data_IF_419653108700
#
_entry.id   IF_419653108700
#
_cell.length_a   1.000
_cell.length_b   1.000
_cell.length_c   1.000
_cell.angle_alpha   90.00
_cell.angle_beta   90.00
_cell.angle_gamma   90.00
#
_symmetry.space_group_name_H-M   'P 1'
#
loop_
_entity.id
_entity.type
_entity.pdbx_description
1 polymer ?
#
# COMPACT_ATOMS: atom_id res chain seq x y z
N UNK A 1 58.06 -28.47 43.40
CA UNK A 1 58.25 -29.81 42.83
C UNK A 1 59.59 -29.27 42.12
N UNK A 2 59.72 -27.99 41.52
CA UNK A 2 60.92 -27.78 40.93
C UNK A 2 61.98 -27.52 42.06
N UNK A 3 61.77 -27.21 43.32
CA UNK A 3 62.88 -27.00 44.01
C UNK A 3 63.13 -28.20 44.65
N UNK A 4 61.97 -29.49 45.03
CA UNK A 4 62.59 -30.78 45.15
C UNK A 4 63.61 -31.61 43.94
N UNK A 5 62.89 -30.94 42.63
CA UNK A 5 64.32 -31.35 41.21
C UNK A 5 65.27 -30.92 41.35
N UNK A 6 65.33 -29.34 42.21
CA UNK A 6 67.13 -28.91 42.07
C UNK A 6 67.67 -29.61 43.34
N UNK A 7 67.13 -30.22 44.23
CA UNK A 7 67.97 -31.04 45.65
C UNK A 7 67.97 -31.99 45.58
N UNK A 8 67.36 -32.66 44.53
CA UNK A 8 68.04 -33.95 43.41
C UNK A 8 68.87 -33.64 42.62
N UNK A 9 69.52 -32.32 42.06
CA UNK A 9 70.16 -32.27 41.15
C UNK A 9 69.58 -32.75 40.16
N UNK A 10 68.43 -32.59 39.71
CA UNK A 10 67.55 -32.76 38.29
C UNK A 10 67.65 -31.54 37.95
N UNK A 11 67.73 -30.49 38.18
CA UNK A 11 67.92 -29.13 37.33
C UNK A 11 69.04 -28.41 38.24
N UNK A 12 69.16 -27.36 37.35
CA UNK A 12 70.21 -26.28 37.66
C UNK A 12 69.59 -25.02 38.53
N UNK A 13 70.16 -24.30 39.78
CA UNK A 13 69.57 -23.18 39.96
C UNK A 13 69.25 -21.95 38.84
N UNK A 14 70.32 -21.89 37.95
CA UNK A 14 69.93 -21.37 36.42
C UNK A 14 68.38 -21.27 36.06
N UNK A 15 68.37 -22.62 35.64
CA UNK A 15 67.66 -22.91 35.08
C UNK A 15 65.83 -22.81 35.98
N UNK A 16 66.08 -23.58 37.46
CA UNK A 16 65.13 -23.04 38.03
C UNK A 16 64.64 -21.41 37.82
N UNK A 17 65.34 -20.47 38.34
CA UNK A 17 65.29 -19.02 37.90
C UNK A 17 64.67 -18.71 36.72
N UNK A 18 65.43 -19.38 35.54
CA UNK A 18 64.93 -19.19 34.00
C UNK A 18 63.13 -19.63 33.60
N UNK A 19 63.29 -20.26 34.34
CA UNK A 19 61.33 -21.36 34.49
C UNK A 19 60.63 -20.52 35.35
N UNK A 20 61.11 -19.82 36.50
CA UNK A 20 60.63 -19.05 37.27
C UNK A 20 59.82 -17.71 36.90
N UNK A 21 61.12 -16.81 36.12
CA UNK A 21 60.85 -15.66 35.48
C UNK A 21 60.03 -15.68 34.39
N UNK A 22 60.13 -16.84 33.52
CA UNK A 22 58.74 -17.10 32.38
C UNK A 22 57.77 -17.36 33.01
N UNK A 23 57.22 -18.15 34.10
CA UNK A 23 56.15 -18.44 34.80
C UNK A 23 55.99 -16.87 35.30
N UNK A 24 56.56 -16.02 36.03
CA UNK A 24 56.07 -14.87 36.37
C UNK A 24 55.37 -13.96 35.09
N UNK A 25 56.56 -13.95 34.01
CA UNK A 25 55.98 -12.94 33.00
C UNK A 25 54.93 -13.44 32.43
N UNK A 26 54.39 -14.89 32.06
CA UNK A 26 53.04 -16.02 31.67
C UNK A 26 52.11 -15.10 32.74
N UNK A 27 52.42 -15.04 33.63
CA UNK A 27 51.39 -14.78 34.89
C UNK A 27 50.78 -13.38 34.92
N UNK A 28 51.59 -12.70 34.80
CA UNK A 28 51.09 -11.22 34.58
C UNK A 28 51.28 -10.83 33.45
N UNK A 29 51.26 -11.23 32.45
CA UNK A 29 50.55 -11.11 30.81
C UNK A 29 49.04 -11.64 30.77
N UNK A 30 48.89 -12.82 31.50
CA UNK A 30 47.42 -13.34 31.14
C UNK A 30 46.36 -12.83 32.27
N UNK A 31 47.37 -11.94 33.59
CA UNK A 31 46.16 -11.18 34.58
C UNK A 31 46.02 -9.67 34.07
N UNK A 32 47.05 -8.88 33.11
CA UNK A 32 46.73 -8.20 32.45
C UNK A 32 45.54 -8.14 31.07
N UNK A 33 45.96 -8.98 30.70
CA UNK A 33 44.87 -9.22 29.30
C UNK A 33 43.65 -9.61 29.88
N UNK A 34 43.19 -10.18 30.85
CA UNK A 34 42.17 -10.78 31.66
C UNK A 34 40.69 -9.16 31.88
N UNK A 35 42.38 -8.59 33.20
CA UNK A 35 41.48 -6.97 33.24
C UNK A 35 41.30 -6.41 32.24
N UNK A 36 42.46 -6.12 30.83
CA UNK A 36 42.08 -5.50 29.84
C UNK A 36 40.41 -6.03 29.12
N UNK A 37 40.55 -7.19 28.91
CA UNK A 37 39.21 -7.92 28.49
C UNK A 37 37.82 -7.12 29.31
N UNK A 38 37.96 -7.54 30.89
CA UNK A 38 36.99 -6.87 31.77
C UNK A 38 36.37 -5.57 31.12
N UNK A 39 37.57 -4.71 31.51
CA UNK A 39 37.42 -3.12 31.45
C UNK A 39 36.90 -3.12 29.63
N UNK A 40 37.56 -3.72 28.54
CA UNK A 40 36.98 -3.83 27.39
C UNK A 40 35.31 -3.82 27.64
N UNK A 41 34.72 -5.04 28.35
CA UNK A 41 33.35 -5.61 28.32
C UNK A 41 32.56 -4.34 28.70
N UNK A 42 32.90 -3.85 29.75
CA UNK A 42 32.43 -2.57 30.61
C UNK A 42 32.70 -1.15 29.90
N UNK A 43 33.04 -1.44 28.31
CA UNK A 43 33.64 -0.22 27.03
C UNK A 43 34.56 0.72 28.06
N UNK A 44 35.18 0.58 29.16
CA UNK A 44 36.84 1.01 29.41
C UNK A 44 37.58 1.05 29.11
N UNK A 45 38.13 -0.17 27.87
CA UNK A 45 39.42 -1.06 27.77
C UNK A 45 40.50 0.51 27.00
N UNK A 46 40.06 1.42 26.56
CA UNK A 46 40.71 2.38 25.75
C UNK A 46 41.38 3.36 27.84
N UNK A 47 40.48 3.32 28.20
CA UNK A 47 40.80 4.22 29.74
C UNK A 47 42.08 3.42 30.38
N UNK A 48 41.79 1.99 30.39
CA UNK A 48 42.63 1.08 30.90
C UNK A 48 43.73 1.50 30.13
N UNK A 49 44.30 1.15 28.60
CA UNK A 49 45.35 0.99 28.08
C UNK A 49 46.23 2.40 28.63
N UNK A 50 45.55 3.25 28.24
CA UNK A 50 45.64 4.63 28.61
C UNK A 50 46.69 5.05 30.30
N UNK A 51 46.28 3.82 31.22
CA UNK A 51 46.11 4.33 32.39
C UNK A 51 47.11 3.02 33.16
N UNK A 52 47.75 1.89 31.96
CA UNK A 52 48.26 0.74 32.70
C UNK A 52 49.69 1.74 32.66
N UNK A 53 50.29 0.80 33.96
CA UNK A 53 51.56 0.48 34.27
C UNK A 53 51.99 -0.91 34.11
N UNK A 54 52.19 -1.51 33.19
CA UNK A 54 53.27 -2.78 32.79
C UNK A 54 54.46 -2.75 33.48
N UNK A 55 54.72 -4.20 34.41
CA UNK A 55 55.70 -4.44 35.45
C UNK A 55 57.06 -4.16 34.53
N UNK A 56 57.86 -3.82 35.33
CA UNK A 56 59.10 -3.72 34.98
C UNK A 56 59.73 -4.88 34.43
N UNK A 57 59.20 -6.17 34.49
CA UNK A 57 59.67 -7.34 33.88
C UNK A 57 59.22 -7.83 32.29
N UNK A 58 58.84 -6.98 31.94
CA UNK A 58 58.44 -6.86 30.51
C UNK A 58 59.44 -5.57 29.74
N UNK A 59 60.32 -5.90 28.77
CA UNK A 59 60.88 -5.53 27.83
C UNK A 59 59.64 -4.37 26.82
N UNK A 60 60.52 -3.35 26.26
CA UNK A 60 60.07 -2.51 25.38
C UNK A 60 59.25 -3.18 23.88
N UNK A 61 59.85 -4.40 24.10
CA UNK A 61 59.17 -5.14 22.47
C UNK A 61 57.90 -5.68 22.98
N UNK A 62 58.18 -6.10 24.44
CA UNK A 62 56.55 -6.80 24.74
C UNK A 62 55.91 -5.86 25.20
N UNK A 63 55.75 -4.92 25.86
CA UNK A 63 55.06 -3.39 26.20
C UNK A 63 54.17 -3.26 25.04
N UNK A 64 55.11 -2.79 24.04
CA UNK A 64 54.50 -2.79 22.46
C UNK A 64 53.82 -3.53 21.62
N UNK A 65 54.35 -4.56 22.42
CA UNK A 65 53.25 -5.91 21.07
C UNK A 65 51.66 -6.71 22.44
N UNK A 66 52.14 -5.96 23.27
CA UNK A 66 50.82 -5.70 24.50
C UNK A 66 49.81 -4.71 24.19
N UNK A 67 50.53 -3.43 23.59
CA UNK A 67 49.46 -2.48 23.65
C UNK A 67 49.45 -2.43 22.46
N UNK A 68 49.73 -3.06 21.46
CA UNK A 68 49.44 -3.22 19.98
C UNK A 68 48.47 -4.12 19.49
N UNK A 69 47.89 -5.37 20.59
CA UNK A 69 47.18 -6.47 21.00
C UNK A 69 45.92 -5.72 21.19
N UNK A 70 45.94 -5.10 22.44
CA UNK A 70 44.90 -4.47 23.00
C UNK A 70 44.02 -3.45 21.70
N UNK A 71 45.19 -2.54 21.35
CA UNK A 71 44.51 -1.65 20.51
C UNK A 71 43.71 -2.19 19.14
N UNK A 72 44.46 -3.75 18.97
CA UNK A 72 43.73 -4.14 17.83
C UNK A 72 42.56 -4.76 17.71
N UNK A 73 42.17 -4.88 19.53
CA UNK A 73 41.08 -5.33 19.80
C UNK A 73 39.94 -4.12 20.41
N UNK A 74 40.30 -3.66 19.95
CA UNK A 74 39.58 -1.98 20.35
C UNK A 74 39.36 -1.66 19.03
N UNK A 75 40.04 -1.77 18.25
CA UNK A 75 39.78 -1.49 16.47
C UNK A 75 38.89 -2.02 16.19
N UNK A 76 38.86 -3.92 16.36
CA UNK A 76 38.03 -5.00 15.98
C UNK A 76 36.38 -4.08 16.33
N UNK A 77 36.48 -3.86 17.69
CA UNK A 77 34.79 -3.51 17.99
C UNK A 77 34.39 -2.26 17.64
N UNK A 78 35.29 -0.93 17.40
CA UNK A 78 35.05 -0.14 16.54
C UNK A 78 34.32 -0.49 15.26
N UNK A 79 34.95 -1.16 14.88
CA UNK A 79 34.88 -1.75 12.85
C UNK A 79 32.98 -2.24 13.53
N UNK A 80 33.05 -3.33 14.79
CA UNK A 80 31.43 -4.05 14.80
C UNK A 80 30.47 -3.01 15.01
N UNK A 81 31.01 -1.71 15.70
CA UNK A 81 29.89 -1.35 16.05
C UNK A 81 29.60 -0.24 14.94
N UNK A 82 30.52 -0.41 14.19
CA UNK A 82 30.07 0.98 13.06
C UNK A 82 29.70 0.05 11.93
N UNK A 83 29.76 -1.31 11.89
CA UNK A 83 29.06 -2.30 10.88
C UNK A 83 27.59 -2.18 11.29
N UNK A 84 27.44 -1.89 12.88
CA UNK A 84 26.31 -2.80 13.20
C UNK A 84 25.09 -1.19 13.28
N UNK A 85 25.82 -0.16 13.17
CA UNK A 85 25.04 1.04 13.37
C UNK A 85 24.65 1.38 11.36
N UNK A 86 25.57 1.14 10.97
CA UNK A 86 25.54 0.82 9.04
C UNK A 86 24.45 0.16 8.58
N UNK A 87 24.44 -1.13 8.97
CA UNK A 87 23.37 -1.71 8.91
C UNK A 87 21.85 -1.33 9.88
N UNK A 88 21.51 -0.79 10.84
CA UNK A 88 20.35 -0.05 11.40
C UNK A 88 20.36 1.17 10.47
N UNK A 89 21.37 1.87 10.62
CA UNK A 89 20.63 2.60 9.11
C UNK A 89 19.96 2.54 7.63
N UNK A 90 20.73 1.48 7.00
CA UNK A 90 20.25 0.92 6.16
C UNK A 90 18.97 0.56 6.17
N UNK A 91 18.39 -0.03 6.99
CA UNK A 91 17.32 -1.05 7.45
C UNK A 91 16.28 0.18 7.89
N UNK A 92 16.52 1.36 8.44
CA UNK A 92 15.61 2.31 8.48
C UNK A 92 15.80 3.20 7.21
N UNK A 93 16.35 3.11 6.34
CA UNK A 93 15.93 4.02 4.78
C UNK A 93 15.39 3.05 4.05
N UNK A 94 15.16 1.49 4.28
CA UNK A 94 14.35 0.74 3.51
C UNK A 94 13.21 0.53 3.93
N UNK A 95 13.10 0.67 5.56
CA UNK A 95 11.42 0.51 5.74
C UNK A 95 10.62 1.69 5.53
N UNK A 96 11.74 3.47 5.36
CA UNK A 96 11.22 4.85 4.82
C UNK A 96 10.73 4.67 3.60
N UNK A 97 11.47 3.75 2.53
CA UNK A 97 11.45 3.66 1.16
C UNK A 97 10.13 3.00 1.05
N UNK A 98 9.62 1.99 2.12
CA UNK A 98 8.47 0.84 2.00
C UNK A 98 7.33 1.45 2.22
N UNK A 99 7.29 2.76 3.52
CA UNK A 99 5.98 3.57 3.49
C UNK A 99 5.94 4.59 2.90
N UNK A 100 7.10 5.06 2.38
CA UNK A 100 6.99 6.23 1.37
C UNK A 100 6.19 5.23 -0.14
N UNK A 101 6.23 4.44 -0.69
CA UNK A 101 5.74 3.67 -1.55
C UNK A 101 3.89 3.36 -0.90
N UNK A 102 4.28 2.78 0.14
CA UNK A 102 2.79 3.04 0.72
C UNK A 102 1.77 3.80 0.85
N UNK A 103 2.52 4.99 1.17
CA UNK A 103 2.01 6.29 1.15
C UNK A 103 1.43 6.51 -0.35
N UNK A 104 2.22 6.59 -1.54
CA UNK A 104 1.76 7.04 -2.64
C UNK A 104 0.37 6.38 -3.03
N UNK A 105 0.21 4.51 -2.54
CA UNK A 105 -0.61 3.99 -3.14
C UNK A 105 -1.74 4.38 -2.38
N UNK A 106 -1.64 4.04 -0.77
CA UNK A 106 -2.93 5.21 0.08
C UNK A 106 -3.27 6.59 -0.31
N UNK A 107 -2.56 7.29 -0.94
CA UNK A 107 -3.06 8.49 -1.73
C UNK A 107 -3.84 8.40 -2.95
N UNK A 108 -3.55 7.72 -3.96
CA UNK A 108 -3.57 7.15 -5.38
C UNK A 108 -5.48 6.51 -4.49
N UNK A 109 -4.96 6.09 -3.65
CA UNK A 109 -7.19 5.48 -3.23
C UNK A 109 -7.82 6.18 -3.01
N UNK A 110 -7.26 6.92 -2.08
CA UNK A 110 -8.09 8.14 -1.42
C UNK A 110 -8.57 9.44 -2.44
N UNK A 111 -7.94 9.95 -3.14
CA UNK A 111 -8.14 10.29 -4.57
C UNK A 111 -8.83 10.21 -5.32
N UNK A 112 -9.15 8.68 -5.52
CA UNK A 112 -9.72 7.89 -6.58
C UNK A 112 -11.53 8.30 -6.04
N UNK A 113 -11.37 8.70 -5.06
CA UNK A 113 -13.07 8.60 -4.12
C UNK A 113 -13.67 7.14 -4.54
N UNK A 114 -12.74 6.42 -5.09
CA UNK A 114 -14.08 4.99 -4.16
C UNK A 114 -14.16 4.56 -2.83
N UNK A 115 -15.26 3.81 -2.59
CA UNK A 115 -15.63 3.48 -1.59
C UNK A 115 -14.39 2.55 -0.93
N UNK A 116 -13.69 2.52 0.33
CA UNK A 116 -12.35 1.66 0.25
C UNK A 116 -12.90 0.97 1.77
N UNK A 117 -12.82 -0.17 1.38
CA UNK A 117 -12.34 -1.79 2.45
C UNK A 117 -12.18 -1.15 3.58
N UNK A 118 -12.34 -1.73 4.99
CA UNK A 118 -11.95 -1.36 5.93
C UNK A 118 -10.88 -1.63 6.59
N UNK A 119 -10.09 -2.88 5.62
CA UNK A 119 -8.60 -3.57 5.33
C UNK A 119 -7.77 -2.63 4.75
N UNK A 120 -8.28 -1.85 3.23
CA UNK A 120 -7.62 -0.85 2.95
C UNK A 120 -7.13 0.60 3.85
N UNK A 121 -8.61 1.26 4.77
CA UNK A 121 -8.98 2.27 5.04
C UNK A 121 -7.72 2.11 6.81
N UNK A 122 -7.77 1.04 7.46
CA UNK A 122 -6.44 0.90 8.51
C UNK A 122 -5.76 0.57 8.01
N UNK A 123 -4.76 -0.04 6.52
CA UNK A 123 -3.62 0.12 5.85
C UNK A 123 -2.80 1.36 5.90
N UNK A 124 -4.07 2.34 5.64
CA UNK A 124 -3.98 4.33 4.92
C UNK A 124 -3.23 4.45 6.66
N UNK A 125 -4.19 4.09 7.14
CA UNK A 125 -3.71 5.00 9.06
C UNK A 125 -2.77 4.06 9.54
N UNK A 126 -2.25 2.82 9.45
CA UNK A 126 -1.21 2.78 9.78
C UNK A 126 0.41 2.97 8.97
N UNK A 127 -0.32 3.25 7.41
CA UNK A 127 1.03 3.54 6.57
C UNK A 127 1.43 5.59 7.52
N UNK A 128 -0.04 6.17 7.72
CA UNK A 128 0.40 7.11 8.01
C UNK A 128 0.77 8.08 9.60
N UNK A 129 1.02 6.72 10.32
CA UNK A 129 1.28 6.10 11.80
C UNK A 129 2.40 6.25 11.64
N UNK A 130 3.34 5.45 10.59
CA UNK A 130 4.34 5.18 9.81
C UNK A 130 5.59 6.21 9.31
N UNK A 131 5.08 7.50 9.03
CA UNK A 131 5.56 8.47 8.44
C UNK A 131 6.18 9.51 9.79
N UNK A 132 7.47 9.74 9.46
CA UNK A 132 8.14 10.74 10.18
C UNK A 132 7.95 11.91 9.55
N UNK A 133 8.03 11.98 8.36
CA UNK A 133 8.36 13.73 7.86
C UNK A 133 7.30 14.19 7.57
N UNK A 134 7.08 15.37 8.34
CA UNK A 134 5.74 16.01 8.41
C UNK A 134 4.88 16.56 7.22
N UNK A 135 5.70 16.86 6.25
CA UNK A 135 5.14 17.52 4.77
C UNK A 135 4.56 16.08 4.31
N UNK A 136 4.84 14.78 4.32
CA UNK A 136 4.53 13.75 3.93
C UNK A 136 2.94 13.25 4.48
N UNK A 137 2.81 13.44 5.86
CA UNK A 137 1.94 13.28 6.63
C UNK A 137 0.55 14.26 6.30
N UNK A 138 0.81 15.43 6.20
CA UNK A 138 -0.16 16.39 5.79
C UNK A 138 -0.64 16.27 4.43
N UNK A 139 0.22 15.71 3.65
CA UNK A 139 -0.57 15.74 2.44
C UNK A 139 -1.40 14.21 2.39
N UNK A 140 -1.02 13.13 2.95
CA UNK A 140 -2.33 12.07 3.65
C UNK A 140 -2.88 12.58 4.56
N UNK A 141 -3.47 13.26 5.80
CA UNK A 141 -3.97 14.40 5.92
C UNK A 141 -5.05 15.22 5.13
N UNK A 142 -4.66 15.73 4.43
CA UNK A 142 -5.18 16.13 3.01
C UNK A 142 -6.36 15.20 1.93
N UNK A 143 -5.46 14.08 2.31
CA UNK A 143 -5.91 13.10 1.27
C UNK A 143 -7.42 12.62 2.12
N UNK A 144 -7.09 12.26 2.93
CA UNK A 144 -8.11 11.38 4.10
C UNK A 144 -9.28 12.89 4.34
N UNK A 145 -8.93 14.30 3.83
CA UNK A 145 -10.28 15.22 4.27
C UNK A 145 -10.90 15.11 2.67
N UNK A 146 -9.95 15.03 1.78
CA UNK A 146 -11.16 15.09 0.21
C UNK A 146 -11.73 13.63 0.16
N UNK A 147 -11.11 12.65 0.49
CA UNK A 147 -11.75 11.04 0.66
C UNK A 147 -12.89 11.17 1.24
N UNK A 148 -12.70 11.98 2.61
CA UNK A 148 -14.36 11.97 3.53
C UNK A 148 -15.48 13.19 2.78
N UNK A 149 -15.03 14.31 1.92
CA UNK A 149 -15.58 15.31 1.45
C UNK A 149 -16.15 14.79 0.79
N UNK A 150 -15.30 13.70 -0.76
CA UNK A 150 -16.32 13.22 -1.56
C UNK A 150 -17.45 11.70 -1.07
N UNK A 151 -16.85 11.18 -0.30
CA UNK A 151 -17.97 10.06 0.09
C UNK A 151 -19.17 10.73 0.61
N UNK A 152 -19.15 11.86 1.42
CA UNK A 152 -19.98 12.70 1.95
C UNK A 152 -21.09 13.22 1.01
N UNK A 153 -20.13 13.87 -0.16
CA UNK A 153 -21.20 14.20 -1.45
C UNK A 153 -21.87 13.01 -2.14
N UNK A 154 -21.12 11.57 -2.11
CA UNK A 154 -22.11 10.88 -2.85
C UNK A 154 -22.97 10.43 -2.01
N UNK A 155 -23.06 10.52 -0.80
CA UNK A 155 -24.22 9.94 -0.18
C UNK A 155 -25.43 10.77 -0.26
N UNK A 156 -25.41 11.97 -1.02
CA UNK A 156 -26.36 13.39 -1.01
C UNK A 156 -27.16 13.00 -2.21
N UNK A 157 -28.26 13.77 -3.08
CA UNK A 157 -28.49 13.82 -3.79
C UNK A 157 -28.23 14.56 -4.78
N UNK A 158 -28.31 14.65 -6.12
CA UNK A 158 -27.61 15.52 -7.15
C UNK A 158 -27.67 17.35 -6.54
N UNK A 159 -29.16 17.81 -6.21
CA UNK A 159 -29.51 18.79 -5.91
C UNK A 159 -28.44 19.12 -5.01
N UNK A 160 -28.50 18.64 -3.91
CA UNK A 160 -27.96 18.34 -2.55
C UNK A 160 -26.30 19.14 -2.22
N UNK A 161 -25.48 17.93 -3.65
CA UNK A 161 -24.12 18.03 -3.87
C UNK A 161 -23.96 19.01 -4.44
N UNK A 162 -25.00 19.52 -5.29
CA UNK A 162 -24.69 21.12 -6.39
C UNK A 162 -24.62 22.64 -5.19
N UNK A 163 -25.53 22.30 -4.22
CA UNK A 163 -25.78 23.23 -3.69
C UNK A 163 -24.21 23.40 -2.13
N UNK A 164 -24.22 21.99 -1.97
CA UNK A 164 -22.82 21.61 -0.71
C UNK A 164 -21.51 22.46 -1.85
N UNK A 165 -21.35 21.89 -3.32
CA UNK A 165 -20.18 22.10 -3.86
C UNK A 165 -20.34 23.72 -4.13
N UNK A 166 -21.35 24.62 -3.97
CA UNK A 166 -21.08 25.92 -4.35
C UNK A 166 -20.69 26.62 -2.80
N UNK A 167 -21.23 26.11 -1.50
CA UNK A 167 -21.53 26.92 -0.39
C UNK A 167 -20.06 26.43 -0.18
N UNK A 168 -19.39 25.71 -0.26
CA UNK A 168 -17.53 24.90 -0.25
C UNK A 168 -16.48 25.89 -0.27
N UNK A 169 -17.15 26.35 -1.53
CA UNK A 169 -16.55 28.00 -2.32
C UNK A 169 -16.57 29.00 -1.12
N UNK A 170 -17.35 29.52 -0.38
CA UNK A 170 -17.24 30.64 0.30
C UNK A 170 -16.54 30.52 1.51
N UNK A 171 -15.76 29.54 2.24
CA UNK A 171 -15.91 29.08 3.54
C UNK A 171 -14.08 29.09 3.44
N UNK A 172 -13.06 29.82 2.79
CA UNK A 172 -12.02 29.42 3.07
C UNK A 172 -11.11 29.79 3.78
N UNK A 173 -10.49 29.53 4.45
CA UNK A 173 -9.99 30.38 5.50
C UNK A 173 -8.05 30.03 5.70
N UNK A 174 -7.78 29.01 5.12
CA UNK A 174 -6.43 29.09 4.66
C UNK A 174 -5.85 28.65 3.32
N UNK A 175 -4.95 28.15 3.17
CA UNK A 175 -4.25 27.41 1.81
C UNK A 175 -4.44 26.02 1.78
N UNK A 176 -4.87 25.25 2.69
CA UNK A 176 -5.02 23.65 3.23
C UNK A 176 -6.56 23.55 3.14
N UNK A 177 -7.26 24.16 3.23
CA UNK A 177 -8.64 24.48 2.76
C UNK A 177 -8.92 24.43 1.28
N UNK A 178 -8.22 25.35 0.63
CA UNK A 178 -8.06 25.89 -0.34
C UNK A 178 -7.69 24.56 -1.45
N UNK A 179 -7.08 23.66 -0.83
CA UNK A 179 -6.18 22.99 -1.58
C UNK A 179 -6.81 21.23 -1.69
N UNK A 180 -8.29 21.15 -0.51
CA UNK A 180 -9.13 20.17 0.34
C UNK A 180 -10.05 20.54 -0.86
N UNK A 181 -10.35 21.66 -0.69
CA UNK A 181 -11.57 22.12 -1.55
C UNK A 181 -11.66 21.71 -3.17
N UNK A 182 -10.27 22.35 -3.98
CA UNK A 182 -10.48 22.10 -5.45
C UNK A 182 -9.55 20.77 -5.78
N UNK A 183 -9.39 19.86 -5.05
CA UNK A 183 -8.83 18.55 -4.91
C UNK A 183 -10.37 17.73 -4.88
N UNK A 184 -11.23 17.90 -4.09
CA UNK A 184 -12.75 17.61 -3.55
C UNK A 184 -13.47 17.57 -5.05
N UNK A 185 -13.77 18.80 -5.57
CA UNK A 185 -14.11 19.64 -6.55
C UNK A 185 -13.34 18.31 -7.81
N UNK A 186 -12.58 18.58 -7.89
CA UNK A 186 -11.26 17.87 -9.08
C UNK A 186 -12.06 16.36 -9.23
N UNK A 187 -11.74 15.27 -7.73
CA UNK A 187 -12.49 14.12 -7.68
C UNK A 187 -13.72 14.08 -8.21
N UNK A 188 -14.55 14.81 -7.75
CA UNK A 188 -16.34 14.76 -7.96
C UNK A 188 -16.22 15.17 -9.40
N UNK A 189 -15.52 15.95 -9.83
CA UNK A 189 -16.12 15.96 -11.07
C UNK A 189 -15.40 14.92 -12.30
N UNK A 190 -14.47 14.06 -11.56
CA UNK A 190 -14.33 12.64 -12.68
C UNK A 190 -15.46 11.71 -12.32
N UNK A 191 -16.02 11.79 -10.63
CA UNK A 191 -16.58 10.91 -10.83
C UNK A 191 -18.36 11.68 -11.93
N UNK A 192 -18.36 12.56 -11.66
CA UNK A 192 -19.72 12.89 -12.67
C UNK A 192 -19.82 12.72 -14.07
N UNK A 193 -18.31 12.81 -14.84
CA UNK A 193 -17.83 12.24 -16.06
C UNK A 193 -18.20 10.70 -16.39
N UNK A 194 -18.07 9.55 -15.16
CA UNK A 194 -17.76 8.46 -15.06
C UNK A 194 -19.50 8.40 -15.22
N UNK A 195 -20.28 9.04 -14.46
CA UNK A 195 -21.97 8.96 -14.40
C UNK A 195 -22.32 8.81 -15.94
N UNK A 196 -21.75 10.18 -16.66
CA UNK A 196 -21.85 10.58 -17.42
C UNK A 196 -21.78 9.36 -19.08
N UNK A 197 -20.71 8.74 -18.49
CA UNK A 197 -20.03 7.67 -19.46
C UNK A 197 -21.11 6.53 -19.38
N UNK A 198 -20.84 6.03 -18.54
CA UNK A 198 -21.74 4.99 -17.56
C UNK A 198 -21.79 4.46 -16.43
N UNK A 199 -23.92 5.23 -15.90
CA UNK A 199 -24.26 5.08 -14.64
C UNK A 199 -24.02 3.98 -13.85
N UNK A 200 -23.82 2.76 -14.49
CA UNK A 200 -23.99 1.31 -13.69
C UNK A 200 -22.22 0.81 -13.42
N UNK A 201 -21.72 1.21 -14.56
CA UNK A 201 -20.18 1.40 -13.96
C UNK A 201 -20.13 2.06 -13.01
N UNK A 202 -20.13 3.29 -12.78
CA UNK A 202 -19.73 4.03 -11.98
C UNK A 202 -20.57 4.02 -10.62
N UNK A 203 -22.20 3.32 -10.38
CA UNK A 203 -22.64 2.97 -9.71
C UNK A 203 -22.03 1.54 -8.73
N UNK A 204 -21.54 0.77 -9.27
CA UNK A 204 -20.49 -0.58 -9.41
C UNK A 204 -19.42 0.49 -8.29
N UNK A 205 -18.59 1.01 -8.94
CA UNK A 205 -17.44 2.10 -8.47
C UNK A 205 -17.51 2.62 -7.08
N UNK A 206 -18.67 3.55 -7.18
CA UNK A 206 -18.59 4.48 -6.28
C UNK A 206 -19.88 4.89 -5.58
N UNK A 207 -21.44 3.70 -5.98
CA UNK A 207 -22.25 3.72 -5.25
C UNK A 207 -22.72 2.46 -4.40
N UNK A 208 -21.54 1.58 -4.62
CA UNK A 208 -21.55 0.56 -3.70
C UNK A 208 -22.05 -0.21 -4.28
N UNK A 209 -22.47 -0.63 -5.30
CA UNK A 209 -23.09 -1.58 -6.91
C UNK A 209 -22.47 -3.04 -6.27
N UNK A 210 -22.54 -3.96 -6.68
CA UNK A 210 -22.65 -5.55 -6.57
C UNK A 210 -22.10 -5.53 -8.56
N UNK A 211 -20.93 -6.47 -8.75
CA UNK A 211 -20.37 -6.64 -9.81
C UNK A 211 -21.83 -7.19 -11.20
N UNK A 212 -21.03 -6.37 -12.07
CA UNK A 212 -22.16 -6.71 -13.10
C UNK A 212 -22.04 -7.65 -14.19
N UNK A 213 -23.11 -8.74 -14.09
CA UNK A 213 -22.55 -10.08 -14.70
C UNK A 213 -22.93 -9.70 -16.27
N UNK A 214 -21.88 -10.86 -16.72
CA UNK A 214 -21.88 -10.54 -17.63
C UNK A 214 -23.25 -11.19 -19.19
N UNK A 215 -23.37 -10.98 -19.83
CA UNK A 215 -24.87 -11.81 -20.25
C UNK A 215 -23.92 -12.63 -21.55
N UNK A 216 -24.71 -13.73 -21.35
CA UNK A 216 -24.29 -15.03 -22.10
C UNK A 216 -25.69 -15.72 -22.94
N UNK A 217 -25.54 -16.46 -23.90
CA UNK A 217 -27.05 -17.04 -24.49
C UNK A 217 -27.81 -17.39 -23.17
N UNK A 218 -26.99 -18.41 -22.03
CA UNK A 218 -27.48 -19.17 -21.09
C UNK A 218 -27.99 -18.64 -19.77
N UNK A 219 -27.90 -16.98 -19.94
CA UNK A 219 -28.20 -16.63 -18.48
C UNK A 219 -29.11 -15.37 -19.31
N UNK A 220 -29.41 -14.92 -20.49
CA UNK A 220 -29.79 -13.67 -20.64
C UNK A 220 -31.30 -13.48 -19.86
N UNK A 221 -32.68 -14.00 -19.77
CA UNK A 221 -33.28 -13.81 -18.96
C UNK A 221 -33.17 -13.05 -17.70
N UNK A 222 -32.10 -13.88 -16.77
CA UNK A 222 -32.07 -13.73 -15.72
C UNK A 222 -31.25 -12.49 -14.93
N UNK A 223 -30.38 -12.37 -16.55
CA UNK A 223 -29.24 -10.93 -16.36
C UNK A 223 -29.95 -9.53 -16.81
N UNK A 224 -31.36 -9.93 -17.56
CA UNK A 224 -32.00 -8.83 -18.01
C UNK A 224 -32.93 -8.22 -16.72
N UNK A 225 -33.33 -9.33 -15.99
CA UNK A 225 -33.85 -9.21 -14.70
C UNK A 225 -33.17 -8.60 -13.79
N UNK A 226 -32.13 -9.00 -13.64
CA UNK A 226 -30.74 -8.49 -12.83
C UNK A 226 -30.65 -6.70 -13.43
N UNK A 227 -30.40 -6.87 -14.35
CA UNK A 227 -30.08 -5.00 -14.89
C UNK A 227 -31.13 -4.04 -14.55
N UNK A 228 -32.58 -5.12 -14.74
CA UNK A 228 -33.55 -4.03 -14.48
C UNK A 228 -33.66 -3.53 -13.13
N UNK A 229 -33.55 -4.45 -11.71
CA UNK A 229 -33.32 -3.89 -10.58
C UNK A 229 -32.48 -3.55 -10.42
N UNK A 230 -31.61 -3.43 -11.22
CA UNK A 230 -29.97 -2.29 -10.66
C UNK A 230 -30.35 -1.27 -11.24
N UNK A 231 -31.21 -1.18 -13.10
CA UNK A 231 -31.34 0.68 -13.11
C UNK A 231 -32.10 1.36 -11.93
N UNK A 232 -33.12 0.29 -11.58
CA UNK A 232 -33.80 1.25 -10.32
C UNK A 232 -32.74 1.53 -9.37
N UNK A 233 -31.93 0.66 -8.71
CA UNK A 233 -31.38 1.57 -7.58
C UNK A 233 -30.11 2.45 -8.02
N UNK A 234 -29.31 2.57 -9.52
CA UNK A 234 -28.61 3.47 -10.17
C UNK A 234 -29.38 4.75 -10.31
N UNK A 235 -30.62 4.79 -11.01
CA UNK A 235 -31.60 5.68 -10.95
C UNK A 235 -32.01 6.41 -9.49
N UNK A 236 -32.11 5.78 -8.59
CA UNK A 236 -32.13 6.51 -7.32
C UNK A 236 -30.85 6.61 -6.99
N UNK A 237 -29.68 6.47 -7.12
CA UNK A 237 -28.43 6.71 -6.40
C UNK A 237 -27.78 8.04 -7.49
N UNK A 238 -28.46 7.70 -8.85
CA UNK A 238 -28.29 9.68 -9.55
C UNK A 238 -29.07 10.54 -9.58
N UNK A 239 -30.46 10.40 -9.19
CA UNK A 239 -31.44 11.19 -8.89
C UNK A 239 -32.23 11.76 -10.44
N UNK A 240 -31.97 10.42 -11.16
CA UNK A 240 -32.57 10.58 -13.02
C UNK A 240 -32.47 9.31 -13.35
N UNK A 241 -33.19 9.13 -14.37
CA UNK A 241 -34.11 7.97 -15.16
C UNK A 241 -32.44 7.38 -15.56
N UNK A 242 -32.00 6.03 -15.41
CA UNK A 242 -30.44 5.54 -15.64
C UNK A 242 -31.17 4.97 -16.75
N UNK A 243 -30.01 4.76 -17.83
CA UNK A 243 -30.02 3.76 -18.90
C UNK A 243 -30.67 2.27 -18.36
N UNK A 244 -31.62 1.18 -19.15
CA UNK A 244 -31.73 0.03 -18.81
C UNK A 244 -30.46 -0.56 -18.16
N UNK A 245 -29.86 -0.49 -18.74
CA UNK A 245 -28.22 -1.69 -18.58
C UNK A 245 -26.86 -0.98 -18.78
N UNK A 246 -25.93 -0.88 -18.21
CA UNK A 246 -24.25 -1.06 -18.46
C UNK A 246 -24.13 -1.14 -20.09
N UNK A 247 -23.05 -0.22 -20.28
CA UNK A 247 -22.81 -0.24 -21.59
C UNK A 247 -21.94 -1.87 -21.80
N UNK A 248 -21.30 -2.25 -20.85
CA UNK A 248 -20.67 -3.93 -20.77
C UNK A 248 -22.07 -4.89 -21.61
N UNK A 249 -22.71 -4.69 -21.11
CA UNK A 249 -24.14 -5.32 -20.86
C UNK A 249 -24.72 -5.01 -21.78
N UNK A 250 -24.75 -4.07 -22.99
CA UNK A 250 -25.48 -4.00 -24.46
C UNK A 250 -24.48 -4.43 -25.38
N UNK A 251 -22.87 -4.75 -25.04
CA UNK A 251 -21.73 -5.13 -25.97
C UNK A 251 -22.38 -6.84 -26.11
N UNK A 252 -22.52 -7.33 -24.88
CA UNK A 252 -22.95 -8.90 -24.49
C UNK A 252 -24.35 -9.26 -25.16
N UNK A 253 -25.18 -8.16 -25.41
CA UNK A 253 -26.57 -8.78 -25.93
C UNK A 253 -26.12 -8.16 -27.72
N UNK A 254 -25.10 -7.26 -27.74
CA UNK A 254 -24.87 -7.10 -29.59
C UNK A 254 -24.18 -8.53 -29.85
N UNK A 255 -23.20 -8.66 -29.16
CA UNK A 255 -22.68 -10.20 -29.92
C UNK A 255 -23.80 -11.08 -29.92
N UNK A 256 -24.85 -11.82 -28.79
CA UNK A 256 -25.43 -12.61 -28.94
C UNK A 256 -26.27 -12.61 -30.02
N UNK A 257 -27.22 -11.29 -30.55
CA UNK A 257 -27.54 -10.80 -31.28
C UNK A 257 -29.27 -10.94 -31.39
N UNK A 258 -30.08 -11.42 -32.70
CA UNK A 258 -30.85 -11.37 -32.94
C UNK A 258 -31.43 -12.41 -31.91
N UNK A 259 -31.42 -13.66 -31.34
CA UNK A 259 -32.01 -14.41 -30.78
C UNK A 259 -32.34 -13.72 -28.71
N UNK A 260 -31.91 -12.60 -28.65
CA UNK A 260 -31.90 -11.94 -27.31
C UNK A 260 -32.98 -11.18 -27.76
N UNK A 261 -33.79 -11.13 -28.54
CA UNK A 261 -34.93 -9.84 -29.07
C UNK A 261 -36.19 -10.54 -28.09
N UNK A 262 -36.47 -11.83 -28.22
CA UNK A 262 -37.64 -12.23 -27.09
C UNK A 262 -37.25 -11.92 -25.42
N UNK A 263 -36.18 -12.34 -25.64
CA UNK A 263 -35.82 -12.31 -23.59
C UNK A 263 -36.08 -10.82 -23.39
N UNK A 264 -35.41 -9.78 -24.61
CA UNK A 264 -35.71 -8.40 -23.90
C UNK A 264 -37.33 -7.65 -24.13
N UNK A 265 -37.77 -8.41 -24.95
CA UNK A 265 -39.84 -7.88 -24.94
C UNK A 265 -40.04 -8.69 -23.61
N UNK A 266 -39.26 -9.93 -23.25
CA UNK A 266 -40.49 -10.52 -22.30
C UNK A 266 -39.69 -9.74 -21.26
N UNK A 267 -38.77 -9.71 -20.88
CA UNK A 267 -38.32 -9.09 -19.35
C UNK A 267 -38.52 -7.30 -19.41
N UNK A 268 -38.35 -6.36 -20.11
CA UNK A 268 -38.72 -5.39 -20.48
C UNK A 268 -40.15 -5.18 -20.84
N UNK A 269 -41.13 -5.50 -21.71
CA UNK A 269 -41.99 -5.16 -22.01
C UNK A 269 -41.91 -3.95 -23.53
N UNK A 270 -42.81 -3.18 -23.85
CA UNK A 270 -42.72 -3.11 -25.34
C UNK A 270 -41.95 -1.93 -25.55
N UNK A 271 -42.28 -1.05 -24.09
CA UNK A 271 -42.17 0.67 -24.06
C UNK A 271 -40.35 0.63 -23.50
N UNK A 272 -39.85 0.02 -22.94
CA UNK A 272 -38.63 -0.17 -22.52
C UNK A 272 -37.76 -0.55 -23.10
N UNK A 273 -38.30 -2.28 -23.44
CA UNK A 273 -37.53 -2.51 -25.12
C UNK A 273 -37.14 -1.84 -26.11
N UNK A 274 -38.01 -0.78 -26.21
CA UNK A 274 -37.65 -0.20 -27.40
C UNK A 274 -36.52 0.74 -27.12
N UNK A 275 -36.19 1.67 -26.04
CA UNK A 275 -35.05 2.00 -25.43
C UNK A 275 -34.02 1.42 -25.42
N UNK A 276 -33.85 -0.63 -25.05
CA UNK A 276 -32.57 -0.96 -24.83
C UNK A 276 -32.33 -1.37 -26.69
N UNK A 277 -33.27 -1.81 -27.25
CA UNK A 277 -33.10 -1.66 -28.76
C UNK A 277 -32.66 -0.67 -29.43
N UNK A 278 -32.89 0.74 -29.30
CA UNK A 278 -32.64 1.87 -29.88
C UNK A 278 -30.99 2.00 -29.27
N UNK A 279 -30.49 1.69 -27.74
CA UNK A 279 -29.31 2.18 -27.45
C UNK A 279 -28.20 0.56 -28.00
N UNK A 280 -28.94 -0.35 -28.27
CA UNK A 280 -27.77 -1.59 -29.08
C UNK A 280 -27.98 -1.45 -30.56
N UNK A 281 -28.43 -0.78 -31.43
CA UNK A 281 -28.03 -0.34 -32.39
C UNK A 281 -28.45 1.10 -32.86
N UNK A 282 -28.15 2.55 -32.24
CA UNK A 282 -27.81 3.89 -32.71
C UNK A 282 -26.95 4.13 -33.23
N UNK A 283 -26.25 3.32 -33.53
CA UNK A 283 -24.85 3.75 -35.01
C UNK A 283 -25.27 2.94 -35.79
N UNK A 284 -25.93 2.08 -36.42
CA UNK A 284 -26.65 1.11 -37.31
C UNK A 284 -28.05 1.25 -37.87
N UNK A 285 -28.51 2.80 -37.65
CA UNK A 285 -29.99 3.03 -37.96
C UNK A 285 -30.42 3.13 -38.82
N UNK A 286 -29.86 2.71 -39.78
CA UNK A 286 -30.56 1.87 -41.52
C UNK A 286 -31.20 0.62 -41.41
N UNK A 287 -30.80 -0.04 -41.00
CA UNK A 287 -31.20 -1.84 -40.68
C UNK A 287 -32.05 -2.15 -39.37
N UNK A 288 -31.32 -1.72 -38.24
CA UNK A 288 -32.23 -2.62 -36.93
C UNK A 288 -32.66 -1.53 -36.42
N UNK A 289 -33.20 -0.39 -37.05
CA UNK A 289 -34.62 0.59 -36.72
C UNK A 289 -36.13 -0.52 -37.09
N UNK A 290 -36.01 -1.03 -38.32
CA UNK A 290 -36.83 -1.88 -39.24
C UNK A 290 -36.80 -3.02 -37.91
N UNK A 291 -35.81 -3.85 -37.64
CA UNK A 291 -36.09 -5.46 -37.47
C UNK A 291 -36.71 -4.62 -35.57
N UNK A 292 -36.15 -3.60 -34.78
CA UNK A 292 -36.58 -3.41 -33.94
C UNK A 292 -38.20 -2.86 -33.89
N UNK A 293 -38.82 -2.29 -35.21
CA UNK A 293 -40.32 -1.85 -35.20
C UNK A 293 -41.14 -2.82 -35.61
N UNK A 294 -40.42 -4.00 -36.13
CA UNK A 294 -40.95 -5.22 -36.47
C UNK A 294 -41.64 -6.01 -35.48
N UNK A 295 -40.25 -5.98 -34.81
CA UNK A 295 -40.95 -7.12 -33.27
C UNK A 295 -41.53 -5.92 -32.44
N UNK A 296 -41.59 -5.16 -32.17
CA UNK A 296 -42.53 -4.30 -31.35
C UNK A 296 -43.96 -4.35 -31.75
N UNK A 297 -43.65 -4.74 -33.48
CA UNK A 297 -45.36 -4.84 -33.54
C UNK A 297 -46.23 -5.93 -33.77
N UNK A 298 -45.63 -6.80 -34.00
CA UNK A 298 -45.85 -8.31 -33.78
C UNK A 298 -45.60 -9.24 -32.29
N UNK A 299 -46.48 -10.20 -31.95
CA UNK A 299 -45.78 -11.23 -31.05
C UNK A 299 -44.60 -11.60 -31.25
N UNK A 300 -43.65 -11.60 -30.66
CA UNK A 300 -41.80 -11.73 -30.89
C UNK A 300 -41.49 -12.95 -32.13
N UNK A 301 -42.51 -13.64 -32.32
CA UNK A 301 -41.77 -15.11 -33.01
C UNK A 301 -42.13 -14.36 -34.42
N UNK A 302 -43.90 -14.14 -35.05
CA UNK A 302 -43.29 -13.29 -36.25
C UNK A 302 -42.65 -12.27 -36.70
N UNK A 303 -42.15 -11.80 -35.66
CA UNK A 303 -40.96 -10.35 -36.15
C UNK A 303 -39.70 -10.95 -36.53
N UNK A 304 -39.26 -11.99 -35.70
CA UNK A 304 -38.14 -12.84 -36.35
C UNK A 304 -38.12 -13.78 -37.85
N UNK A 305 -39.54 -14.44 -37.77
CA UNK A 305 -39.59 -15.02 -38.85
C UNK A 305 -39.48 -13.96 -40.35
N UNK A 306 -39.44 -12.90 -39.79
CA UNK A 306 -39.58 -11.68 -40.81
C UNK A 306 -38.67 -11.37 -41.65
N UNK A 307 -37.53 -11.40 -40.42
CA UNK A 307 -36.23 -10.85 -40.54
C UNK A 307 -35.42 -12.03 -41.08
N UNK A 308 -35.91 -13.53 -40.87
CA UNK A 308 -34.98 -14.53 -41.50
C UNK A 308 -35.47 -14.56 -43.17
#
# INVERSE_FOLDING_TARGET
TQQRALEVGLITAGKMATDFDAFQHEHHTNRIMSEFQAERDLGRGQEYLDGIELPPTFDEGERQQMADRMNADLRNDQILVDREIARVAREAKELEAKTMIAARKGKTLLESGRPLTEDQFSQINNTISQLTDPDNIEQMEISLDVYSNVQSLMSMTREERTVALNNSLEDITDNRDLIIKQSTQKAYRAIEQSIAADPHQAYLMYGGGEPIEKITKDNIAQSLATAQDNQIKVSAWIGEEAPPMSLSQLNDLKRIGVPALDDILTAYGKEEAEKVLNLLYKEDAGEMAVVGSLALQSDGEASYNAYL
#
